data_IF_860683246337
#
_entry.id   IF_860683246337
#
_cell.length_a   1.000
_cell.length_b   1.000
_cell.length_c   1.000
_cell.angle_alpha   90.00
_cell.angle_beta   90.00
_cell.angle_gamma   90.00
#
_symmetry.space_group_name_H-M   'P 1'
#
loop_
_entity.id
_entity.type
_entity.pdbx_description
1 polymer ?
#
# COMPACT_ATOMS: atom_id res chain seq x y z
N UNK A 1 5.73 -32.91 1.09
CA UNK A 1 5.43 -32.91 2.07
C UNK A 1 5.69 -30.99 3.29
N UNK A 2 5.59 -30.53 2.19
CA UNK A 2 6.29 -28.59 2.57
C UNK A 2 5.42 -28.11 3.11
N UNK A 3 4.00 -28.26 2.32
CA UNK A 3 3.06 -26.85 2.41
C UNK A 3 2.21 -27.50 3.74
N UNK A 4 1.80 -28.34 3.88
CA UNK A 4 1.22 -28.28 4.91
C UNK A 4 1.96 -28.61 6.23
N UNK A 5 3.14 -29.02 6.31
CA UNK A 5 4.06 -29.07 7.72
C UNK A 5 4.45 -27.51 8.22
N UNK A 6 4.94 -26.49 6.86
CA UNK A 6 4.90 -25.32 7.36
C UNK A 6 3.41 -24.64 7.76
N UNK A 7 2.22 -25.02 6.86
CA UNK A 7 0.91 -24.25 7.10
C UNK A 7 0.61 -24.63 8.73
N UNK A 8 1.37 -25.65 9.16
CA UNK A 8 1.20 -25.90 10.42
C UNK A 8 1.91 -25.26 11.79
N UNK A 9 3.09 -24.78 11.26
CA UNK A 9 4.04 -23.93 12.29
C UNK A 9 3.47 -22.55 12.06
N UNK A 10 3.10 -21.86 10.82
CA UNK A 10 2.61 -21.08 11.18
C UNK A 10 1.12 -20.56 11.86
N UNK A 11 0.34 -21.80 12.05
CA UNK A 11 -1.01 -21.22 12.68
C UNK A 11 -0.31 -21.74 14.08
N UNK A 12 0.61 -22.11 14.22
CA UNK A 12 0.90 -22.54 15.72
C UNK A 12 1.74 -21.28 16.30
N UNK A 13 2.48 -20.74 15.32
CA UNK A 13 3.28 -19.10 15.60
C UNK A 13 1.92 -18.20 15.82
N UNK A 14 0.59 -18.61 14.97
CA UNK A 14 -0.13 -17.44 15.32
C UNK A 14 -0.75 -17.73 16.39
N UNK A 15 -1.34 -18.74 17.28
CA UNK A 15 -1.48 -19.09 18.33
C UNK A 15 -0.55 -18.47 19.22
N UNK A 16 0.54 -19.19 19.33
CA UNK A 16 1.18 -18.78 20.47
C UNK A 16 1.75 -17.15 20.94
N UNK A 17 1.26 -16.46 19.31
CA UNK A 17 1.44 -15.37 19.27
C UNK A 17 0.00 -14.07 20.02
N UNK A 18 -1.12 -15.07 20.37
CA UNK A 18 -2.04 -14.25 20.54
C UNK A 18 -2.91 -13.63 19.75
N UNK A 19 -2.55 -13.95 18.37
CA UNK A 19 -3.27 -13.32 17.03
C UNK A 19 -2.50 -11.93 16.65
N UNK A 20 -1.01 -11.90 17.69
CA UNK A 20 -0.36 -10.67 16.89
C UNK A 20 0.63 -11.00 15.74
N UNK A 21 0.69 -10.35 14.49
CA UNK A 21 0.99 -10.80 13.40
C UNK A 21 2.91 -10.59 13.39
N UNK A 22 2.98 -9.23 14.10
CA UNK A 22 4.14 -9.31 14.15
C UNK A 22 5.07 -10.01 15.18
N UNK A 23 4.60 -10.63 16.24
CA UNK A 23 5.05 -11.83 17.23
C UNK A 23 5.16 -12.60 16.77
N UNK A 24 3.86 -13.16 16.11
CA UNK A 24 3.97 -14.26 15.10
C UNK A 24 5.18 -14.90 13.99
N UNK A 25 5.22 -13.58 12.82
CA UNK A 25 6.58 -13.51 12.33
C UNK A 25 8.19 -13.53 13.10
N UNK A 26 8.73 -12.65 14.19
CA UNK A 26 9.55 -13.26 15.18
C UNK A 26 9.71 -14.76 15.45
N UNK A 27 8.24 -15.29 16.28
CA UNK A 27 8.30 -16.56 16.93
C UNK A 27 8.89 -17.90 15.56
N UNK A 28 8.21 -17.44 14.50
CA UNK A 28 8.65 -18.47 13.64
C UNK A 28 9.83 -18.19 13.06
N UNK A 29 10.59 -16.69 13.12
CA UNK A 29 11.84 -16.59 12.52
C UNK A 29 12.73 -17.39 13.71
N UNK A 30 12.35 -17.38 14.39
CA UNK A 30 13.37 -17.96 15.81
C UNK A 30 12.99 -19.51 15.53
N UNK A 31 11.94 -20.24 15.46
CA UNK A 31 11.36 -21.69 15.12
C UNK A 31 12.56 -22.09 13.98
N UNK A 32 12.49 -21.60 12.89
CA UNK A 32 13.12 -21.61 11.51
C UNK A 32 14.26 -21.44 12.08
N UNK A 33 15.54 -20.84 12.39
CA UNK A 33 16.77 -21.13 13.24
C UNK A 33 16.63 -22.38 13.67
N UNK A 34 16.27 -23.26 14.56
CA UNK A 34 16.32 -24.38 15.08
C UNK A 34 15.93 -25.39 14.00
N UNK A 35 14.89 -25.63 13.70
CA UNK A 35 14.56 -26.60 12.04
C UNK A 35 14.65 -26.25 10.56
N UNK A 36 16.10 -26.91 10.22
CA UNK A 36 16.06 -26.50 9.29
C UNK A 36 14.97 -26.64 8.17
N UNK A 37 14.32 -28.02 8.21
CA UNK A 37 13.07 -28.09 7.52
C UNK A 37 12.02 -27.32 7.43
N UNK A 38 11.67 -26.63 8.23
CA UNK A 38 10.90 -25.63 8.63
C UNK A 38 11.46 -24.24 7.51
N UNK A 39 12.67 -24.05 7.67
CA UNK A 39 13.10 -22.95 7.34
C UNK A 39 13.11 -23.00 5.90
N UNK A 40 13.33 -24.08 5.43
CA UNK A 40 13.67 -24.88 3.94
C UNK A 40 12.15 -24.82 3.05
N UNK A 41 11.26 -25.15 3.96
CA UNK A 41 10.16 -24.90 3.86
C UNK A 41 9.79 -23.88 3.42
N UNK A 42 9.50 -22.63 4.33
CA UNK A 42 9.40 -21.50 3.88
C UNK A 42 9.95 -20.52 3.00
N UNK A 43 11.18 -20.85 2.64
CA UNK A 43 12.37 -20.65 1.63
C UNK A 43 11.83 -20.98 0.43
N UNK A 44 11.54 -22.36 0.15
CA UNK A 44 11.28 -22.65 -0.80
C UNK A 44 10.68 -22.00 -1.94
N UNK A 45 9.24 -21.25 -2.40
CA UNK A 45 9.00 -20.83 -2.91
C UNK A 45 9.66 -19.31 -3.47
N UNK A 46 10.74 -19.10 -2.73
CA UNK A 46 11.45 -17.58 -2.48
C UNK A 46 13.11 -18.19 -2.96
N UNK A 47 13.38 -19.11 -3.39
CA UNK A 47 14.53 -19.64 -3.55
C UNK A 47 15.09 -18.78 -5.00
N UNK A 48 14.59 -18.63 -6.07
CA UNK A 48 14.72 -18.04 -7.19
C UNK A 48 15.12 -16.66 -6.66
N UNK A 49 14.49 -15.90 -6.02
CA UNK A 49 14.48 -14.27 -5.78
C UNK A 49 16.03 -14.32 -4.98
N UNK A 50 15.99 -15.15 -3.54
CA UNK A 50 17.11 -15.19 -1.92
C UNK A 50 18.62 -15.61 -3.77
N UNK A 51 18.48 -16.24 -4.14
CA UNK A 51 19.31 -17.08 -5.11
C UNK A 51 20.12 -15.42 -6.30
N UNK A 52 19.09 -14.72 -6.66
CA UNK A 52 19.61 -13.24 -7.35
C UNK A 52 19.92 -12.54 -6.88
N UNK A 53 19.22 -11.82 -6.06
CA UNK A 53 20.03 -10.88 -4.80
C UNK A 53 21.26 -11.87 -4.40
N UNK A 54 21.64 -12.67 -3.88
CA UNK A 54 22.68 -12.74 -3.51
C UNK A 54 24.03 -12.70 -5.02
N UNK A 55 23.59 -13.34 -6.56
CA UNK A 55 24.46 -13.03 -7.43
C UNK A 55 24.60 -11.50 -7.65
N UNK A 56 23.36 -11.18 -7.46
CA UNK A 56 23.44 -9.70 -8.14
C UNK A 56 24.53 -8.76 -6.67
N UNK A 57 24.50 -9.01 -5.47
CA UNK A 57 25.20 -8.58 -4.38
C UNK A 57 26.60 -8.72 -4.71
N UNK A 58 26.71 -9.94 -4.92
CA UNK A 58 28.39 -10.72 -5.29
C UNK A 58 28.65 -9.64 -6.70
N UNK A 59 28.31 -9.58 -7.50
CA UNK A 59 29.07 -8.98 -8.53
C UNK A 59 29.20 -7.30 -8.46
N UNK A 60 28.42 -6.84 -7.02
CA UNK A 60 28.50 -5.23 -7.39
C UNK A 60 30.18 -5.18 -6.99
N UNK A 61 30.67 -4.27 -7.84
CA UNK A 61 31.93 -3.45 -7.24
C UNK A 61 31.98 -2.66 -5.80
N UNK A 62 32.99 -3.47 -5.02
CA UNK A 62 32.74 -1.95 -3.17
C UNK A 62 32.55 -1.05 -3.45
N UNK A 63 33.18 0.22 -4.49
CA UNK A 63 33.15 1.37 -4.66
C UNK A 63 31.32 2.08 -5.04
N UNK A 64 30.02 1.31 -4.40
CA UNK A 64 29.26 2.03 -4.25
C UNK A 64 28.39 1.93 -2.66
N UNK A 65 28.98 2.74 -2.28
CA UNK A 65 27.46 2.62 -0.79
C UNK A 65 26.47 2.42 -1.30
N UNK A 66 25.75 1.79 -0.10
CA UNK A 66 24.39 1.75 -0.78
C UNK A 66 23.51 3.05 -0.67
N UNK A 67 22.83 2.67 -1.89
CA UNK A 67 21.13 3.94 -1.86
C UNK A 67 20.47 3.23 -0.70
N UNK A 68 19.90 4.08 0.04
CA UNK A 68 19.38 2.83 0.77
C UNK A 68 17.75 2.58 0.47
N UNK A 69 17.16 1.66 0.23
CA UNK A 69 15.88 1.18 -0.25
C UNK A 69 15.10 2.68 -0.76
N UNK A 70 14.72 2.12 -1.84
CA UNK A 70 13.03 3.21 -2.12
C UNK A 70 11.80 2.93 -1.14
N UNK A 71 12.10 3.44 0.04
CA UNK A 71 10.41 3.00 0.67
C UNK A 71 9.46 3.38 -0.80
N UNK A 72 8.42 2.39 -0.56
CA UNK A 72 6.96 2.59 -1.71
C UNK A 72 7.04 3.62 -2.58
N UNK A 73 6.33 3.82 -4.05
CA UNK A 73 6.29 4.72 -4.47
C UNK A 73 4.98 5.19 -3.89
N UNK A 74 4.57 6.20 -3.46
CA UNK A 74 3.75 7.15 -2.74
C UNK A 74 3.22 8.18 -3.84
N UNK A 75 2.80 8.08 -4.92
CA UNK A 75 1.88 8.92 -5.50
C UNK A 75 1.66 9.75 -4.76
N UNK A 76 2.37 11.10 -4.77
CA UNK A 76 1.88 12.46 -3.63
C UNK A 76 3.10 13.87 -4.05
N UNK A 77 2.65 14.22 -4.60
CA UNK A 77 3.13 15.68 -4.45
C UNK A 77 4.81 16.20 -4.73
N UNK A 78 5.28 16.14 -4.82
CA UNK A 78 6.78 16.86 -5.09
C UNK A 78 6.63 18.19 -4.45
N UNK A 79 6.68 18.20 -3.17
CA UNK A 79 7.66 19.36 -2.52
C UNK A 79 8.87 19.20 -2.68
N UNK A 80 9.59 20.06 -3.46
CA UNK A 80 11.05 20.52 -3.33
C UNK A 80 11.39 20.62 -2.77
N UNK A 81 12.25 19.55 -1.91
CA UNK A 81 13.02 19.66 -0.67
C UNK A 81 14.39 21.27 -0.44
N UNK A 82 14.01 22.09 -0.12
CA UNK A 82 14.77 23.11 0.16
C UNK A 82 16.21 22.75 0.57
N UNK A 83 17.01 21.82 -0.14
CA UNK A 83 18.59 21.15 0.64
C UNK A 83 18.96 20.82 -0.31
N UNK A 84 18.47 21.35 -1.89
CA UNK A 84 19.60 20.23 -3.41
C UNK A 84 20.02 21.48 -3.69
N UNK A 85 19.70 23.13 -3.79
CA UNK A 85 19.63 23.92 -5.14
C UNK A 85 20.99 24.53 -4.76
N UNK A 86 21.58 24.02 -5.99
CA UNK A 86 22.79 25.01 -6.07
C UNK A 86 22.78 26.42 -5.58
N UNK A 87 23.66 27.43 -5.45
CA UNK A 87 23.91 28.72 -4.75
C UNK A 87 23.48 29.66 -6.25
N UNK A 88 23.86 29.06 -7.39
CA UNK A 88 23.42 29.55 -8.94
C UNK A 88 22.07 29.24 -9.19
N UNK A 89 21.47 28.26 -9.12
CA UNK A 89 20.09 27.63 -9.28
C UNK A 89 19.10 29.39 -8.36
N UNK A 90 19.68 29.19 -7.31
CA UNK A 90 18.84 30.40 -5.85
C UNK A 90 18.74 31.61 -6.68
N UNK A 91 20.15 31.57 -7.55
CA UNK A 91 20.11 33.21 -7.83
C UNK A 91 19.35 33.77 -8.99
N UNK A 92 19.69 32.66 -9.83
CA UNK A 92 18.04 32.43 -10.92
C UNK A 92 17.15 32.20 -10.74
N UNK A 93 16.04 31.89 -9.62
CA UNK A 93 14.78 31.66 -9.41
C UNK A 93 14.48 33.34 -8.61
N UNK A 94 15.78 33.98 -8.18
CA UNK A 94 15.19 35.07 -7.22
C UNK A 94 15.02 36.24 -8.37
N UNK A 95 16.01 35.87 -8.92
CA UNK A 95 15.81 36.96 -10.35
C UNK A 95 14.88 36.89 -11.67
N UNK A 96 14.18 35.68 -11.61
CA UNK A 96 13.12 35.44 -12.23
C UNK A 96 11.80 35.49 -11.76
N UNK A 97 11.92 35.45 -10.10
CA UNK A 97 11.09 36.05 -9.09
C UNK A 97 10.92 38.03 -9.37
N UNK A 98 11.91 38.31 -8.90
CA UNK A 98 12.09 39.58 -9.30
C UNK A 98 11.17 40.16 -10.53
N UNK A 99 11.02 39.66 -11.44
CA UNK A 99 10.79 40.19 -12.55
C UNK A 99 8.95 39.97 -12.70
N UNK A 100 7.79 40.43 -11.91
CA UNK A 100 6.84 40.36 -11.98
C UNK A 100 6.29 41.61 -13.42
N UNK A 101 5.77 40.66 -14.47
CA UNK A 101 5.46 41.75 -15.46
C UNK A 101 3.86 41.93 -15.45
N UNK A 102 3.50 42.69 -14.90
CA UNK A 102 2.22 43.63 -14.87
C UNK A 102 1.18 43.28 -16.56
N UNK A 103 0.17 43.42 -16.44
CA UNK A 103 -0.92 42.76 -17.57
C UNK A 103 -0.60 42.09 -18.89
N UNK A 104 -0.98 40.99 -19.13
CA UNK A 104 -2.39 40.90 -20.42
C UNK A 104 -2.95 39.48 -20.28
N UNK A 105 -4.42 39.13 -19.53
CA UNK A 105 -4.66 38.46 -20.38
C UNK A 105 -5.61 39.48 -21.85
N UNK A 106 -6.36 38.86 -23.01
CA UNK A 106 -7.51 37.59 -22.54
C UNK A 106 -6.69 36.78 -24.33
N UNK A 107 -7.29 35.32 -24.14
CA UNK A 107 -7.72 34.95 -25.77
C UNK A 107 -8.40 33.61 -25.25
N UNK A 108 -9.88 33.97 -25.19
CA UNK A 108 -10.98 33.31 -25.12
C UNK A 108 -11.26 32.19 -26.48
N UNK A 109 -11.30 31.05 -26.42
CA UNK A 109 -11.98 29.79 -27.03
C UNK A 109 -12.68 29.00 -26.11
N UNK A 110 -13.92 28.87 -26.20
CA UNK A 110 -14.29 27.36 -25.75
C UNK A 110 -15.47 27.12 -26.93
N UNK A 111 -15.88 25.86 -26.39
CA UNK A 111 -15.57 24.04 -26.39
C UNK A 111 -16.80 23.61 -27.30
N UNK A 112 -15.79 21.88 -27.69
CA UNK A 112 -16.93 21.09 -28.34
C UNK A 112 -16.12 19.74 -27.88
N UNK A 113 -16.80 18.75 -27.36
CA UNK A 113 -18.75 18.55 -26.69
C UNK A 113 -18.39 17.38 -25.61
N UNK A 114 -18.92 17.17 -24.91
CA UNK A 114 -20.31 16.59 -24.73
C UNK A 114 -19.97 15.03 -24.45
N UNK A 115 -19.70 14.61 -23.23
CA UNK A 115 -21.06 13.92 -22.23
C UNK A 115 -20.71 11.78 -22.81
N UNK A 116 -21.02 11.05 -21.97
CA UNK A 116 -20.91 9.76 -21.64
C UNK A 116 -22.38 9.01 -22.60
N UNK A 117 -22.43 7.77 -22.55
CA UNK A 117 -22.34 6.96 -21.29
C UNK A 117 -21.88 5.78 -21.18
N UNK A 118 -21.15 5.10 -19.79
CA UNK A 118 -22.09 4.26 -19.18
C UNK A 118 -23.01 2.63 -19.90
N UNK A 119 -22.19 1.52 -20.19
CA UNK A 119 -23.31 0.81 -20.04
C UNK A 119 -22.74 -0.45 -19.00
N UNK A 120 -24.30 -0.98 -18.43
CA UNK A 120 -24.26 -1.60 -16.77
C UNK A 120 -23.74 -3.23 -17.43
N UNK A 121 -23.44 -3.85 -16.29
CA UNK A 121 -23.82 -5.42 -16.52
C UNK A 121 -22.85 -6.06 -15.05
N UNK A 122 -23.30 -5.63 -14.06
CA UNK A 122 -23.89 -6.98 -12.96
C UNK A 122 -23.18 -8.25 -12.52
N UNK A 123 -22.63 -8.22 -12.02
CA UNK A 123 -22.55 -9.83 -11.13
C UNK A 123 -22.44 -9.68 -10.07
N UNK A 124 -23.45 -9.87 -8.69
CA UNK A 124 -23.51 -9.90 -7.64
C UNK A 124 -22.16 -10.87 -6.84
N UNK A 125 -22.25 -10.51 -5.44
CA UNK A 125 -22.19 -11.51 -4.18
C UNK A 125 -21.62 -11.00 -3.08
N UNK A 126 -21.98 -10.57 -2.04
CA UNK A 126 -21.53 -11.06 -0.56
C UNK A 126 -20.28 -9.63 -0.06
N UNK A 127 -21.23 -9.06 0.70
CA UNK A 127 -20.39 -8.60 2.12
C UNK A 127 -19.97 -9.52 3.50
N UNK A 128 -18.94 -9.07 4.24
CA UNK A 128 -19.90 -8.74 5.90
C UNK A 128 -19.05 -7.82 6.49
N UNK A 129 -20.39 -7.17 7.12
CA UNK A 129 -19.89 -6.77 8.32
C UNK A 129 -19.88 -5.63 8.83
N UNK A 130 -20.58 -4.60 9.46
CA UNK A 130 -20.68 -3.84 10.57
C UNK A 130 -20.02 -2.26 10.19
N UNK A 131 -20.70 -1.48 9.08
CA UNK A 131 -20.52 -0.23 9.44
C UNK A 131 -22.04 0.56 9.71
N UNK A 132 -22.00 2.11 10.38
CA UNK A 132 -22.76 2.67 10.79
C UNK A 132 -24.29 2.47 9.70
N UNK A 133 -24.06 1.87 8.91
CA UNK A 133 -25.47 1.99 8.02
C UNK A 133 -25.90 0.68 8.43
N UNK A 134 -25.39 -0.66 9.03
CA UNK A 134 -26.29 -1.75 9.56
C UNK A 134 -27.10 -1.27 10.80
N UNK A 135 -26.51 -0.54 11.76
CA UNK A 135 -27.41 0.14 13.23
C UNK A 135 -28.50 1.10 12.41
N UNK A 136 -28.64 1.58 11.12
CA UNK A 136 -29.50 2.75 11.52
C UNK A 136 -30.52 1.63 10.21
N UNK A 137 -30.33 0.97 9.82
CA UNK A 137 -30.65 -0.35 8.81
C UNK A 137 -31.94 -0.91 10.33
N UNK A 138 -31.21 -1.67 11.21
CA UNK A 138 -32.18 -1.75 12.33
C UNK A 138 -32.32 -1.44 12.95
N UNK A 139 -32.57 0.02 13.11
CA UNK A 139 -33.30 0.72 14.09
C UNK A 139 -34.39 1.14 13.07
N UNK A 140 -34.24 1.00 11.94
CA UNK A 140 -35.70 1.37 10.98
C UNK A 140 -36.52 0.26 10.53
N UNK A 141 -35.86 -0.85 10.77
CA UNK A 141 -36.82 -2.23 10.68
C UNK A 141 -37.27 -2.16 12.46
N UNK A 142 -36.68 -1.86 13.58
CA UNK A 142 -37.88 -1.75 15.03
C UNK A 142 -39.04 -1.07 14.82
N UNK A 143 -38.58 0.12 14.09
CA UNK A 143 -39.65 1.46 13.89
C UNK A 143 -41.03 0.88 13.09
N UNK A 144 -40.43 -0.06 11.66
CA UNK A 144 -41.74 -0.54 11.09
C UNK A 144 -42.55 -1.32 12.00
N UNK A 145 -42.13 -2.30 12.83
CA UNK A 145 -42.67 -3.87 13.50
C UNK A 145 -43.04 -2.59 14.59
N UNK A 146 -43.05 -1.89 15.20
CA UNK A 146 -43.85 -0.76 16.02
C UNK A 146 -45.34 -0.44 15.51
N UNK A 147 -44.97 0.40 14.59
CA UNK A 147 -46.07 1.08 13.45
C UNK A 147 -47.20 -0.41 13.14
N UNK A 148 -46.78 -1.53 12.78
CA UNK A 148 -47.35 -2.99 12.57
C UNK A 148 -48.98 -3.28 13.38
N UNK A 149 -47.95 -2.86 15.07
CA UNK A 149 -48.74 -3.78 16.40
C UNK A 149 -49.54 -2.53 16.54
N UNK A 150 -50.00 -1.01 16.16
CA UNK A 150 -51.78 -0.57 15.76
C UNK A 150 -52.29 -0.63 14.91
N UNK A 151 -52.56 -1.05 14.64
CA UNK A 151 -54.55 -1.13 13.68
C UNK A 151 -54.28 -0.76 12.07
#
# INVERSE_FOLDING_TARGET
MSNSYVDGKVREAILAAKGSRMTAQKLLMAWAVEDPDLLRGIAQPFLKAIAAAAIERAGRPASGRPAARPAAAGAGGGRPSASGLSRDALENLLNQLGREPDEAAPQRAAPVGKAAPTGKGATVHNAPAGGPNHEKAMMAIAKAFVAKKVR
#
